data_IF_661924697623
#
_entry.id   IF_661924697623
#
_cell.length_a   1.000
_cell.length_b   1.000
_cell.length_c   1.000
_cell.angle_alpha   90.00
_cell.angle_beta   90.00
_cell.angle_gamma   90.00
#
_symmetry.space_group_name_H-M   'P 1'
#
loop_
_entity.id
_entity.type
_entity.pdbx_description
1 polymer ?
#
# COMPACT_ATOMS: atom_id res chain seq x y z
N UNK A 1 -21.74 10.55 22.03
CA UNK A 1 -20.70 9.72 21.70
C UNK A 1 -19.46 10.66 20.97
N UNK A 2 -18.28 9.83 21.67
CA UNK A 2 -17.28 10.82 20.82
C UNK A 2 -16.27 10.48 20.45
N UNK A 3 -15.79 10.44 18.76
CA UNK A 3 -15.41 9.99 18.02
C UNK A 3 -13.70 9.70 18.48
N UNK A 4 -13.47 8.30 18.18
CA UNK A 4 -12.14 7.18 19.08
C UNK A 4 -11.04 7.71 17.73
N UNK A 5 -11.24 7.47 16.66
CA UNK A 5 -10.81 6.65 15.54
C UNK A 5 -11.10 7.61 14.41
N UNK A 6 -10.19 7.75 13.53
CA UNK A 6 -10.31 8.49 12.21
C UNK A 6 -9.38 7.87 10.88
N UNK A 7 -10.14 6.82 10.03
CA UNK A 7 -9.24 6.77 8.66
C UNK A 7 -9.56 7.24 7.59
N UNK A 8 -8.20 7.70 7.47
CA UNK A 8 -8.17 8.50 6.22
C UNK A 8 -7.33 8.07 5.00
N UNK A 9 -8.03 8.11 3.34
CA UNK A 9 -7.34 8.11 2.56
C UNK A 9 -6.48 9.17 1.96
N UNK A 10 -5.69 8.71 1.05
CA UNK A 10 -4.43 9.45 0.91
C UNK A 10 -4.87 10.47 -0.58
N UNK A 11 -5.09 9.44 -1.56
CA UNK A 11 -5.29 10.45 -2.86
C UNK A 11 -6.73 10.79 -3.29
N UNK A 12 -6.45 12.01 -3.55
CA UNK A 12 -7.90 12.54 -3.62
C UNK A 12 -8.69 13.14 -2.73
N UNK A 13 -7.70 13.08 -1.25
CA UNK A 13 -8.84 13.06 -0.05
C UNK A 13 -7.88 13.57 1.40
N UNK A 14 -6.53 13.39 1.64
CA UNK A 14 -5.45 13.94 2.35
C UNK A 14 -4.61 14.89 1.76
N UNK A 15 -3.92 14.26 0.67
CA UNK A 15 -3.61 15.12 -0.62
C UNK A 15 -4.27 15.88 -1.43
N UNK A 16 -3.44 17.19 -1.74
CA UNK A 16 -3.65 17.78 -2.75
C UNK A 16 -3.64 17.22 -4.19
N UNK A 17 -4.05 18.13 -5.25
CA UNK A 17 -3.83 17.30 -6.89
C UNK A 17 -2.16 17.70 -6.87
N UNK A 18 -1.57 18.31 -6.47
CA UNK A 18 -0.09 18.45 -6.44
C UNK A 18 0.31 17.48 -5.54
N UNK A 19 -0.14 16.36 -4.80
CA UNK A 19 0.53 15.50 -3.68
C UNK A 19 0.79 16.35 -2.68
N UNK A 20 0.46 16.95 -2.03
CA UNK A 20 1.16 18.18 -1.02
C UNK A 20 0.46 17.79 0.49
N UNK A 21 0.76 17.50 1.37
CA UNK A 21 -0.01 17.72 3.01
C UNK A 21 -0.02 19.57 2.97
N UNK A 22 -1.40 19.76 3.43
CA UNK A 22 -1.37 21.29 3.55
C UNK A 22 -1.09 21.71 4.72
N UNK A 23 -0.53 23.04 5.29
CA UNK A 23 -0.69 23.02 6.58
C UNK A 23 -2.20 23.01 7.52
N UNK A 24 -3.19 23.23 7.30
CA UNK A 24 -4.72 23.03 8.16
C UNK A 24 -5.20 21.67 7.83
N UNK A 25 -4.07 20.79 7.02
CA UNK A 25 -4.48 19.42 6.74
C UNK A 25 -3.74 18.93 7.89
N UNK A 26 -2.57 19.34 8.39
CA UNK A 26 -1.58 18.83 9.15
C UNK A 26 -1.88 19.44 10.81
N UNK A 27 -2.57 20.72 10.74
CA UNK A 27 -3.13 21.23 11.89
C UNK A 27 -4.51 20.52 13.00
N UNK A 28 -5.09 20.24 11.82
CA UNK A 28 -6.14 19.28 11.80
C UNK A 28 -6.18 17.98 12.41
N UNK A 29 -5.04 17.33 11.44
CA UNK A 29 -4.58 15.89 12.31
C UNK A 29 -3.72 16.13 13.56
N UNK A 30 -2.72 17.07 13.74
CA UNK A 30 -2.25 16.83 15.13
C UNK A 30 -3.36 17.47 16.35
N UNK A 31 -4.26 18.19 15.86
CA UNK A 31 -5.23 18.68 17.04
C UNK A 31 -6.79 17.38 17.18
N UNK A 32 -6.64 16.82 16.55
CA UNK A 32 -7.19 15.54 16.57
C UNK A 32 -6.67 14.50 17.47
N UNK A 33 -4.73 13.91 17.47
CA UNK A 33 -4.29 13.75 18.42
C UNK A 33 -3.89 14.17 19.56
N UNK A 34 -4.14 15.17 19.97
CA UNK A 34 -4.33 15.98 20.72
C UNK A 34 -5.11 15.45 22.11
N UNK A 35 -6.71 15.64 21.05
CA UNK A 35 -7.85 15.37 21.87
C UNK A 35 -8.28 13.41 21.97
N UNK A 36 -6.64 12.89 21.38
CA UNK A 36 -7.07 11.18 21.92
C UNK A 36 -7.73 10.80 20.66
N UNK A 37 -7.69 11.17 19.86
CA UNK A 37 -8.31 11.05 18.59
C UNK A 37 -6.87 10.00 18.06
N UNK A 38 -7.40 8.92 17.63
CA UNK A 38 -6.11 7.97 16.46
C UNK A 38 -6.88 8.47 15.27
N UNK A 39 -5.69 8.64 14.64
CA UNK A 39 -5.70 9.46 12.65
C UNK A 39 -4.70 7.93 12.56
N UNK A 40 -5.59 7.00 11.59
CA UNK A 40 -5.13 6.36 10.57
C UNK A 40 -4.91 6.30 9.10
N UNK A 41 -4.11 6.38 8.20
CA UNK A 41 -3.29 6.08 6.86
C UNK A 41 -4.16 5.05 6.75
N UNK A 42 -5.49 4.83 5.68
CA UNK A 42 -5.63 3.52 4.80
C UNK A 42 -5.74 3.56 3.41
N UNK A 43 -5.03 3.45 2.81
CA UNK A 43 -4.82 3.17 1.26
C UNK A 43 -4.27 1.96 1.05
N UNK A 44 -4.37 1.87 -0.45
CA UNK A 44 -4.26 0.64 -1.66
C UNK A 44 -2.52 0.99 -1.79
N UNK A 45 -1.97 1.52 -1.35
CA UNK A 45 -0.31 1.90 -1.48
C UNK A 45 0.61 0.69 -0.56
N UNK A 46 1.22 -0.07 -1.00
CA UNK A 46 2.40 0.00 -0.24
C UNK A 46 3.18 0.51 1.05
N UNK A 47 3.76 0.22 2.08
CA UNK A 47 4.54 0.68 3.24
C UNK A 47 5.63 1.67 2.56
N UNK A 48 6.34 1.40 1.70
CA UNK A 48 7.38 2.61 0.97
C UNK A 48 6.01 3.66 -0.02
N UNK A 49 5.07 2.93 -0.28
CA UNK A 49 4.28 4.50 -0.57
C UNK A 49 3.97 5.61 0.16
N UNK A 50 4.05 5.17 1.78
CA UNK A 50 3.56 5.72 2.97
C UNK A 50 3.89 6.72 3.67
N UNK A 51 5.72 5.56 3.68
CA UNK A 51 6.77 6.25 4.55
C UNK A 51 6.68 7.73 5.02
N UNK A 52 7.31 8.94 3.71
CA UNK A 52 7.52 9.75 3.62
C UNK A 52 5.94 10.82 4.75
N UNK A 53 5.05 10.36 4.14
CA UNK A 53 3.54 10.86 4.48
C UNK A 53 3.44 11.00 6.27
N UNK A 54 3.66 9.34 6.70
CA UNK A 54 3.66 8.81 8.38
C UNK A 54 5.02 10.07 8.60
N UNK A 55 6.17 9.92 8.21
CA UNK A 55 6.81 11.43 8.79
C UNK A 55 6.46 12.72 8.63
N UNK A 56 5.20 13.26 7.93
CA UNK A 56 5.54 14.62 7.83
C UNK A 56 4.31 14.73 8.58
N UNK A 57 3.40 13.73 8.87
CA UNK A 57 2.13 13.62 9.23
C UNK A 57 2.90 13.79 11.31
N UNK A 58 3.77 13.32 11.17
CA UNK A 58 3.63 12.42 12.94
C UNK A 58 3.13 11.39 12.76
N UNK A 59 3.16 10.41 12.49
CA UNK A 59 2.16 9.04 12.55
C UNK A 59 3.04 8.05 12.82
N UNK A 60 3.71 8.16 13.46
CA UNK A 60 5.23 6.99 13.95
C UNK A 60 5.66 7.11 15.22
N UNK A 61 4.59 7.44 16.52
CA UNK A 61 4.13 7.23 17.81
C UNK A 61 3.67 5.99 18.22
N UNK A 62 3.99 6.05 19.56
CA UNK A 62 3.71 4.48 19.91
C UNK A 62 2.37 4.47 19.96
N UNK A 63 1.41 3.59 19.22
CA UNK A 63 -0.19 3.41 19.28
C UNK A 63 -0.45 4.30 17.96
N UNK A 64 0.36 4.67 16.87
CA UNK A 64 -0.03 4.89 15.77
C UNK A 64 0.01 3.84 14.65
N UNK A 65 -0.75 3.47 13.80
CA UNK A 65 -0.72 2.75 12.97
C UNK A 65 -1.61 2.99 11.56
N UNK A 66 -0.89 2.04 10.57
CA UNK A 66 -0.90 2.10 8.90
C UNK A 66 -2.02 1.19 8.85
N UNK A 67 -2.97 1.32 7.67
CA UNK A 67 -3.67 0.19 6.72
C UNK A 67 -3.08 0.80 5.65
N UNK A 68 -2.75 -0.27 4.83
CA UNK A 68 -1.88 -0.34 3.38
C UNK A 68 -2.63 -1.83 2.25
N UNK A 69 -2.22 -1.74 1.65
CA UNK A 69 -2.65 -2.78 0.43
C UNK A 69 -4.37 -3.22 0.58
N UNK A 70 -4.93 -1.90 0.41
CA UNK A 70 -6.72 -2.30 0.74
C UNK A 70 -6.60 -2.79 1.67
N UNK A 71 -5.98 -2.58 2.98
CA UNK A 71 -6.21 -3.55 3.98
C UNK A 71 -6.03 -4.94 4.27
N UNK A 72 -4.91 -5.33 3.13
CA UNK A 72 -3.91 -6.13 3.35
C UNK A 72 -3.11 -6.36 4.27
N UNK A 73 -2.86 -5.48 5.21
CA UNK A 73 -1.50 -5.10 6.03
C UNK A 73 -2.20 -3.98 6.67
N UNK A 74 -1.98 -4.40 7.99
CA UNK A 74 -2.09 -3.49 9.17
C UNK A 74 -0.61 -3.29 9.83
N UNK A 75 -0.26 -2.33 9.84
CA UNK A 75 1.39 -2.60 10.42
C UNK A 75 1.39 -1.34 11.92
N UNK A 76 1.91 -1.28 12.84
CA UNK A 76 1.93 -0.57 14.27
C UNK A 76 3.55 0.55 13.33
N UNK A 77 3.13 1.82 13.30
CA UNK A 77 4.45 2.51 12.64
C UNK A 77 5.30 2.94 13.64
N UNK A 78 5.31 2.79 14.83
CA UNK A 78 6.09 3.27 15.42
C UNK A 78 7.43 1.73 15.22
N UNK A 79 7.11 1.16 15.43
CA UNK A 79 7.76 -0.73 15.93
C UNK A 79 8.25 -1.13 14.55
N UNK A 80 7.17 -1.02 13.56
CA UNK A 80 6.80 -1.60 12.04
C UNK A 80 6.73 -2.95 12.09
N UNK A 81 6.05 -3.47 13.37
CA UNK A 81 5.10 -4.88 13.49
C UNK A 81 3.94 -4.99 13.19
N UNK A 82 3.49 -5.75 12.52
CA UNK A 82 2.14 -6.24 11.44
C UNK A 82 1.51 -6.64 12.42
N UNK A 83 0.46 -5.85 12.41
CA UNK A 83 -0.57 -6.54 13.51
C UNK A 83 -1.46 -7.70 12.85
N UNK A 84 -1.93 -7.35 11.23
CA UNK A 84 -2.65 -7.90 10.76
C UNK A 84 -2.07 -8.12 9.14
N UNK A 85 -1.81 -9.38 8.15
CA UNK A 85 -1.73 -9.32 7.20
C UNK A 85 -2.02 -10.65 6.78
N UNK A 86 -3.10 -10.00 5.72
CA UNK A 86 -4.12 -11.08 4.69
C UNK A 86 -3.23 -10.95 3.61
N UNK A 87 -2.60 -11.76 3.02
CA UNK A 87 -2.19 -12.62 1.76
C UNK A 87 -2.84 -13.02 0.59
N UNK A 88 -2.61 -13.10 -0.51
CA UNK A 88 -2.99 -14.08 -1.09
C UNK A 88 -2.23 -15.75 -1.37
N UNK A 89 -2.62 -16.69 -1.65
CA UNK A 89 -1.77 -17.62 -1.83
C UNK A 89 -1.37 -17.77 -3.20
N UNK A 90 0.15 -18.67 -3.15
CA UNK A 90 0.98 -18.78 -4.24
C UNK A 90 -0.38 -19.45 -5.32
N UNK A 91 -1.59 -19.80 -4.89
CA UNK A 91 -2.25 -20.71 -6.36
C UNK A 91 -3.06 -19.56 -6.18
N UNK A 92 -3.69 -18.68 -5.62
CA UNK A 92 -4.47 -17.57 -6.22
C UNK A 92 -3.61 -16.56 -6.97
N UNK A 93 -2.41 -16.66 -6.91
CA UNK A 93 -2.01 -15.62 -7.68
C UNK A 93 -1.38 -16.60 -9.37
N UNK A 94 -1.01 -17.79 -9.25
CA UNK A 94 -1.40 -18.44 -10.50
C UNK A 94 -2.30 -18.45 -11.17
N UNK A 95 -3.67 -18.74 -10.09
CA UNK A 95 -4.62 -18.79 -11.19
C UNK A 95 -5.05 -17.14 -11.58
N UNK A 96 -4.91 -16.11 -11.08
CA UNK A 96 -5.18 -14.70 -11.99
C UNK A 96 -4.00 -14.24 -13.00
N UNK A 97 -3.20 -15.08 -12.86
CA UNK A 97 -1.91 -15.08 -13.39
C UNK A 97 -2.21 -15.89 -14.94
N UNK A 98 -3.10 -16.53 -14.94
CA UNK A 98 -3.34 -17.72 -15.80
C UNK A 98 -4.48 -16.72 -16.21
N UNK A 99 -5.44 -16.08 -16.03
CA UNK A 99 -6.50 -15.51 -16.34
C UNK A 99 -5.99 -14.19 -17.37
N UNK A 100 -5.22 -13.46 -16.83
CA UNK A 100 -4.49 -12.58 -17.16
C UNK A 100 -3.79 -12.70 -18.63
N UNK A 101 -3.22 -13.76 -18.77
CA UNK A 101 -2.76 -14.11 -20.26
C UNK A 101 -4.30 -14.68 -20.80
N UNK A 102 -4.88 -15.35 -20.41
CA UNK A 102 -6.46 -15.57 -21.39
C UNK A 102 -6.81 -14.31 -21.44
N UNK A 103 -7.11 -13.52 -20.73
CA UNK A 103 -8.03 -12.38 -21.52
C UNK A 103 -7.02 -11.06 -21.82
N UNK A 104 -5.21 -11.64 -22.11
CA UNK A 104 -4.60 -10.49 -23.32
C UNK A 104 -4.18 -9.30 -21.83
N UNK A 105 -4.14 -9.20 -20.77
CA UNK A 105 -3.86 -8.11 -19.84
C UNK A 105 -2.69 -8.13 -19.19
N UNK A 106 -1.99 -6.96 -19.16
CA UNK A 106 -0.78 -7.06 -18.08
C UNK A 106 -1.66 -7.14 -16.34
N UNK A 107 -0.91 -7.76 -16.15
CA UNK A 107 -0.97 -8.12 -14.53
C UNK A 107 0.74 -8.08 -13.71
N UNK A 108 0.68 -7.54 -12.26
CA UNK A 108 1.88 -6.86 -11.85
C UNK A 108 1.08 -7.90 -10.55
N UNK A 109 2.01 -8.23 -9.61
CA UNK A 109 1.74 -8.66 -8.22
C UNK A 109 2.96 -7.27 -7.31
N UNK A 110 2.24 -7.20 -6.22
CA UNK A 110 3.34 -6.41 -5.36
C UNK A 110 3.63 -7.19 -4.09
N UNK A 111 4.88 -6.76 -3.54
CA UNK A 111 5.69 -7.62 -2.58
C UNK A 111 5.96 -6.80 -1.59
N UNK A 112 6.83 -7.18 -0.63
CA UNK A 112 7.74 -6.17 0.28
C UNK A 112 8.93 -5.97 -0.72
N UNK A 113 9.17 -6.48 -1.18
CA UNK A 113 10.94 -6.25 -1.87
C UNK A 113 10.29 -5.54 -3.63
N UNK A 114 9.21 -5.56 -4.17
CA UNK A 114 8.81 -4.97 -5.47
C UNK A 114 7.70 -5.18 -6.23
N UNK A 115 7.77 -4.58 -7.18
CA UNK A 115 6.52 -4.83 -8.27
C UNK A 115 6.99 -6.52 -9.03
N UNK A 116 6.22 -7.48 -9.32
CA UNK A 116 6.42 -8.89 -9.94
C UNK A 116 5.43 -8.83 -11.20
N UNK A 117 6.12 -8.63 -12.32
CA UNK A 117 5.50 -8.56 -13.42
C UNK A 117 6.16 -10.05 -14.16
N UNK A 118 5.17 -10.79 -14.98
CA UNK A 118 5.86 -12.17 -15.91
C UNK A 118 5.42 -11.55 -17.34
N UNK A 119 4.71 -10.53 -17.62
CA UNK A 119 4.38 -9.90 -18.62
C UNK A 119 6.34 -9.06 -19.43
N UNK A 120 6.49 -9.64 -20.58
CA UNK A 120 8.02 -9.20 -20.90
C UNK A 120 7.80 -7.71 -21.19
N UNK A 121 6.51 -7.34 -21.77
CA UNK A 121 6.19 -5.90 -22.40
C UNK A 121 5.45 -5.51 -20.92
N UNK A 122 6.21 -4.76 -20.43
CA UNK A 122 5.42 -3.90 -19.18
C UNK A 122 4.95 -2.79 -19.40
N UNK A 123 3.51 -3.35 -18.70
CA UNK A 123 2.67 -2.22 -19.17
C UNK A 123 2.79 -0.80 -18.33
N UNK A 124 2.32 0.19 -19.34
CA UNK A 124 2.26 1.40 -18.37
C UNK A 124 1.71 1.96 -17.40
N UNK A 125 0.58 1.38 -17.08
CA UNK A 125 0.29 1.25 -15.73
C UNK A 125 0.80 0.70 -14.33
N UNK A 126 2.09 -0.75 -14.98
CA UNK A 126 2.67 -0.85 -13.96
C UNK A 126 3.95 -0.10 -13.99
N UNK A 127 4.86 0.57 -14.73
CA UNK A 127 5.93 1.83 -14.72
C UNK A 127 4.73 2.75 -14.28
N UNK A 128 3.92 3.37 -13.95
CA UNK A 128 3.02 3.87 -13.15
C UNK A 128 2.99 4.00 -11.84
N UNK A 129 2.81 2.80 -11.42
CA UNK A 129 2.64 2.09 -10.15
C UNK A 129 3.89 2.15 -9.12
N UNK A 130 4.89 1.51 -10.04
CA UNK A 130 6.22 1.47 -9.42
C UNK A 130 6.96 3.12 -9.06
N UNK A 131 6.60 4.04 -10.08
CA UNK A 131 6.84 5.18 -9.65
C UNK A 131 6.27 5.92 -8.29
N UNK A 132 4.28 5.53 -8.36
CA UNK A 132 4.12 6.12 -7.77
C UNK A 132 4.39 5.60 -6.06
N UNK A 133 5.03 4.32 -5.94
CA UNK A 133 4.95 3.81 -4.68
C UNK A 133 6.79 3.47 -4.14
N UNK A 134 7.34 4.09 -5.33
CA UNK A 134 8.54 3.92 -5.28
C UNK A 134 9.53 2.81 -4.66
N UNK A 135 8.89 1.78 -6.08
CA UNK A 135 9.56 0.58 -5.54
C UNK A 135 9.91 0.11 -6.88
N UNK A 136 11.50 -1.22 -7.16
CA UNK A 136 11.63 -1.76 -8.46
C UNK A 136 10.62 -2.67 -9.28
N UNK A 137 10.40 -2.38 -10.43
CA UNK A 137 9.94 -3.55 -11.24
C UNK A 137 11.01 -4.47 -11.75
N UNK A 138 10.54 -6.15 -11.30
CA UNK A 138 11.01 -7.49 -11.33
C UNK A 138 10.49 -8.11 -12.37
N UNK A 139 11.13 -8.29 -13.38
CA UNK A 139 10.57 -9.46 -14.56
C UNK A 139 10.38 -10.76 -13.44
N UNK A 140 9.85 -11.53 -13.36
CA UNK A 140 9.58 -12.85 -13.24
C UNK A 140 9.08 -13.93 -13.81
N UNK A 141 9.43 -14.82 -14.42
CA UNK A 141 8.15 -16.47 -14.84
C UNK A 141 7.09 -16.20 -12.88
N UNK A 142 6.27 -17.00 -13.23
CA UNK A 142 4.98 -17.62 -12.45
C UNK A 142 5.66 -18.44 -11.36
N UNK A 143 6.76 -19.15 -12.12
CA UNK A 143 7.29 -20.25 -10.98
C UNK A 143 8.83 -19.86 -10.43
N UNK A 144 9.15 -18.48 -10.87
CA UNK A 144 10.27 -18.03 -10.23
C UNK A 144 9.45 -17.02 -8.91
N UNK A 145 8.20 -16.77 -8.94
CA UNK A 145 7.96 -15.85 -7.89
C UNK A 145 7.03 -16.98 -6.80
N UNK A 146 7.56 -18.09 -6.88
CA UNK A 146 7.46 -19.18 -5.87
C UNK A 146 8.65 -19.00 -4.59
N UNK A 147 9.32 -18.37 -5.40
CA UNK A 147 10.44 -18.59 -4.45
C UNK A 147 11.13 -17.43 -3.68
N UNK A 148 10.58 -16.25 -4.05
CA UNK A 148 10.26 -14.96 -3.66
C UNK A 148 9.13 -15.17 -2.39
N UNK A 149 9.37 -15.11 -0.66
CA UNK A 149 8.37 -15.45 -0.25
C UNK A 149 7.22 -14.26 -0.36
N UNK A 150 6.09 -14.59 -0.80
CA UNK A 150 5.17 -14.20 -0.96
C UNK A 150 4.33 -14.23 0.38
N UNK A 151 4.64 -12.89 0.64
CA UNK A 151 3.76 -12.17 1.37
C UNK A 151 2.60 -10.86 0.66
N UNK A 152 2.15 -11.13 -0.23
CA UNK A 152 1.46 -10.96 -1.15
C UNK A 152 0.25 -10.17 -0.46
N UNK A 153 -0.24 -8.83 0.29
CA UNK A 153 -1.55 -8.32 -0.09
C UNK A 153 -1.79 -7.49 -1.40
N UNK A 154 -2.25 -8.96 -1.69
CA UNK A 154 -2.48 -7.90 -3.04
C UNK A 154 -4.31 -8.32 -3.64
N UNK A 155 -4.82 -6.50 -3.53
CA UNK A 155 -6.22 -6.96 -4.51
C UNK A 155 -6.03 -6.35 -5.04
N UNK A 156 -5.06 -5.91 -5.97
CA UNK A 156 -5.11 -4.46 -7.44
C UNK A 156 -4.98 -5.69 -8.72
N UNK A 157 -5.97 -6.18 -9.40
CA UNK A 157 -5.79 -5.89 -10.55
C UNK A 157 -5.72 -4.73 -11.44
N UNK A 158 -4.75 -4.44 -12.13
CA UNK A 158 -4.60 -3.69 -12.66
C UNK A 158 -4.97 -3.66 -14.42
#
# INVERSE_FOLDING_TARGET
MSIKLVAVDIDGTLLTNDRKVTPEVFEAVQDAKKQGVKVIIATGRPIPGVQTLLDELNLKESGDYVITFNGGLVQDTATGENIITETMTYDDYLDIEFLSRKLDVHMHAITKEGIFTANRNIGKYTVHESTLVNMPIFYRTPEAVSYTHLTLPTKRIV
#
